data_IF_008715366766
#
_entry.id   IF_008715366766
#
_cell.length_a   1.000
_cell.length_b   1.000
_cell.length_c   1.000
_cell.angle_alpha   90.00
_cell.angle_beta   90.00
_cell.angle_gamma   90.00
#
_symmetry.space_group_name_H-M   'P 1'
#
loop_
_entity.id
_entity.type
_entity.pdbx_description
1 polymer ?
#
# COMPACT_ATOMS: atom_id res chain seq x y z
N UNK A 1 -11.81 3.28 9.42
CA UNK A 1 -10.70 3.06 8.23
C UNK A 1 -9.07 3.09 9.12
N UNK A 2 -8.42 2.00 8.92
CA UNK A 2 -6.71 2.04 9.18
C UNK A 2 -6.00 2.71 8.51
N UNK A 3 -4.63 4.14 9.21
CA UNK A 3 -3.78 4.32 8.35
C UNK A 3 -2.56 4.12 8.79
N UNK A 4 -1.41 3.24 8.29
CA UNK A 4 -0.43 3.12 8.90
C UNK A 4 0.90 3.80 8.16
N UNK A 5 1.66 4.18 8.87
CA UNK A 5 2.56 4.95 8.10
C UNK A 5 4.28 4.41 8.41
N UNK A 6 4.38 3.42 7.23
CA UNK A 6 5.35 2.73 7.27
C UNK A 6 6.96 3.29 7.35
N UNK A 7 7.15 4.64 6.31
CA UNK A 7 8.21 5.22 6.47
C UNK A 7 8.05 6.55 6.05
N UNK A 8 9.18 7.08 6.89
CA UNK A 8 8.49 9.20 6.31
C UNK A 8 9.64 9.47 5.57
N UNK A 9 9.61 8.84 4.26
CA UNK A 9 10.49 9.35 2.89
C UNK A 9 9.67 8.00 2.37
N UNK A 10 9.12 8.81 0.89
CA UNK A 10 8.95 7.92 -0.43
C UNK A 10 10.51 6.75 -0.54
N UNK A 11 10.06 6.39 -1.08
CA UNK A 11 10.91 4.79 -1.31
C UNK A 11 10.83 3.70 -2.20
N UNK A 12 10.96 3.55 -2.82
CA UNK A 12 10.60 2.07 -3.88
C UNK A 12 10.85 0.96 -3.59
N UNK A 13 11.65 0.89 -2.53
CA UNK A 13 11.86 -0.56 -2.22
C UNK A 13 11.08 -0.76 -1.18
N UNK A 14 10.76 0.17 -0.33
CA UNK A 14 10.32 0.11 1.01
C UNK A 14 9.23 0.21 0.52
N UNK A 15 8.51 0.56 -0.69
CA UNK A 15 7.04 0.73 -1.07
C UNK A 15 6.82 -1.19 -1.58
N UNK A 16 7.94 -1.91 -2.38
CA UNK A 16 7.43 -2.86 -2.84
C UNK A 16 7.22 -4.02 -1.71
N UNK A 17 8.41 -3.87 -0.79
CA UNK A 17 8.71 -4.54 0.50
C UNK A 17 7.35 -4.95 1.30
N UNK A 18 6.79 -3.92 1.04
CA UNK A 18 5.18 -3.36 2.32
C UNK A 18 4.29 -4.46 0.98
N UNK A 19 4.36 -4.01 0.20
CA UNK A 19 3.37 -5.10 -0.85
C UNK A 19 3.40 -6.52 -0.41
N UNK A 20 5.01 -7.04 -0.84
CA UNK A 20 5.18 -8.51 -0.17
C UNK A 20 4.59 -8.67 0.70
N UNK A 21 4.77 -7.94 2.04
CA UNK A 21 4.55 -8.61 3.50
C UNK A 21 2.96 -8.89 3.16
N UNK A 22 2.11 -7.57 2.77
CA UNK A 22 0.38 -8.02 2.80
C UNK A 22 0.34 -9.37 1.89
N UNK A 23 0.71 -9.02 0.94
CA UNK A 23 0.53 -10.23 0.08
C UNK A 23 0.93 -11.85 0.57
N UNK A 24 1.63 -11.44 1.50
CA UNK A 24 2.68 -12.73 2.26
C UNK A 24 1.08 -13.35 3.47
N UNK A 25 0.90 -12.06 4.24
CA UNK A 25 0.10 -12.28 5.23
C UNK A 25 -1.16 -12.35 5.01
N UNK A 26 -2.19 -12.04 3.71
CA UNK A 26 -3.20 -11.78 3.57
C UNK A 26 -3.64 -13.14 2.24
N UNK A 27 -4.04 -14.35 2.11
CA UNK A 27 -3.57 -14.91 0.89
C UNK A 27 -4.66 -14.85 0.01
N UNK A 28 -5.84 -14.13 -0.26
CA UNK A 28 -6.78 -14.66 -0.72
C UNK A 28 -6.52 -12.91 -1.15
N UNK A 29 -5.91 -12.32 -1.57
CA UNK A 29 -5.75 -10.76 -2.30
C UNK A 29 -6.00 -11.30 -3.90
N UNK A 30 -6.72 -9.64 -4.18
CA UNK A 30 -6.94 -9.51 -5.53
C UNK A 30 -6.13 -8.05 -6.00
N UNK A 31 -5.23 -8.05 -6.39
CA UNK A 31 -4.19 -6.78 -6.98
C UNK A 31 -4.76 -6.51 -7.83
N UNK A 32 -4.90 -5.30 -7.80
CA UNK A 32 -5.14 -4.04 -9.40
C UNK A 32 -4.10 -4.06 -9.69
N UNK A 33 -4.29 -2.99 -11.07
CA UNK A 33 -2.97 -2.50 -11.60
C UNK A 33 -2.23 -1.47 -10.69
N UNK A 34 -0.98 -0.95 -10.67
CA UNK A 34 -0.13 -0.28 -10.06
C UNK A 34 -1.05 1.20 -10.78
N UNK A 35 -1.29 2.08 -10.13
CA UNK A 35 -1.71 3.27 -10.52
C UNK A 35 -0.35 4.18 -10.38
N UNK A 36 0.12 4.71 -11.21
CA UNK A 36 1.29 5.96 -11.44
C UNK A 36 1.17 7.14 -11.80
N UNK A 37 1.59 7.47 -11.08
CA UNK A 37 1.31 9.33 -11.45
C UNK A 37 2.45 10.00 -12.14
N UNK A 38 2.47 11.27 -12.76
CA UNK A 38 3.49 12.16 -13.55
C UNK A 38 4.35 12.00 -12.60
N UNK A 39 4.35 12.47 -11.01
CA UNK A 39 5.48 12.45 -10.22
C UNK A 39 6.29 10.93 -9.63
N UNK A 40 5.60 10.20 -10.31
CA UNK A 40 6.18 8.89 -9.94
C UNK A 40 5.82 8.06 -8.84
N UNK A 41 4.69 9.00 -8.56
CA UNK A 41 4.24 8.12 -7.12
C UNK A 41 3.19 7.04 -7.66
N UNK A 42 3.36 6.16 -6.82
CA UNK A 42 2.34 4.89 -6.74
C UNK A 42 1.45 4.47 -5.87
N UNK A 43 0.45 3.50 -6.34
CA UNK A 43 -0.30 3.22 -5.48
C UNK A 43 -0.80 1.38 -5.81
N UNK A 44 -0.91 1.08 -4.78
CA UNK A 44 -1.35 -0.60 -5.34
C UNK A 44 -2.77 -0.65 -4.43
N UNK A 45 -3.59 -0.79 -5.22
CA UNK A 45 -4.50 -1.63 -4.36
C UNK A 45 -4.92 -3.07 -4.55
N UNK A 46 -5.33 -3.44 -3.18
CA UNK A 46 -5.53 -4.48 -3.04
C UNK A 46 -6.88 -4.75 -2.24
N UNK A 47 -7.88 -5.94 -2.69
CA UNK A 47 -9.23 -6.22 -2.70
C UNK A 47 -9.03 -7.55 -1.93
N UNK A 48 -9.58 -7.94 -0.46
CA UNK A 48 -9.72 -8.77 0.40
C UNK A 48 -10.97 -9.07 0.82
N UNK A 49 -11.75 -9.60 -0.51
CA UNK A 49 -13.54 -10.16 -0.67
C UNK A 49 -13.69 -8.33 -1.00
N UNK A 50 -14.73 -8.02 -0.07
CA UNK A 50 -15.18 -6.31 -0.33
C UNK A 50 -14.38 -5.43 0.18
N UNK A 51 -13.09 -5.96 0.89
CA UNK A 51 -12.18 -4.81 1.52
C UNK A 51 -11.25 -4.45 0.84
N UNK A 52 -10.94 -2.87 0.87
CA UNK A 52 -9.91 -2.40 0.18
C UNK A 52 -8.57 -1.61 1.15
N UNK A 53 -7.21 -2.62 0.53
CA UNK A 53 -6.39 -1.74 0.68
C UNK A 53 -5.18 -1.04 -0.15
N UNK A 54 -5.47 0.01 0.24
CA UNK A 54 -3.80 0.86 -0.39
C UNK A 54 -3.01 0.84 0.20
N UNK A 55 -1.99 0.47 -1.07
CA UNK A 55 -0.53 1.11 -0.81
C UNK A 55 -0.02 2.28 -1.20
N UNK A 56 0.80 3.02 -0.32
CA UNK A 56 0.99 4.13 -1.16
C UNK A 56 2.57 4.59 -1.39
N UNK A 57 3.07 5.16 -2.05
CA UNK A 57 4.47 5.41 -2.21
C UNK A 57 4.29 6.88 -2.69
N UNK A 58 4.15 7.94 -1.90
CA UNK A 58 3.81 9.33 -2.57
C UNK A 58 5.16 10.63 -1.71
N UNK A 59 5.48 10.89 -3.54
CA UNK A 59 6.53 11.77 -3.34
C UNK A 59 5.55 13.18 -3.19
N UNK A 60 4.40 13.53 -3.10
CA UNK A 60 4.06 14.97 -2.42
C UNK A 60 4.24 15.38 -1.06
N UNK A 61 3.74 13.83 -0.30
CA UNK A 61 3.58 14.23 1.05
C UNK A 61 5.01 13.38 1.84
N UNK A 62 6.03 12.94 1.02
CA UNK A 62 6.91 11.68 0.78
C UNK A 62 6.91 11.18 2.17
N UNK A 63 6.38 9.97 1.43
CA UNK A 63 6.14 9.18 2.47
C UNK A 63 5.60 7.62 2.49
N UNK A 64 5.87 6.26 2.39
CA UNK A 64 5.31 4.99 2.33
C UNK A 64 4.28 5.19 3.33
N UNK A 65 3.09 4.99 3.08
CA UNK A 65 2.10 4.24 3.79
C UNK A 65 1.00 3.51 3.28
N UNK A 66 0.11 2.93 3.84
CA UNK A 66 -1.21 1.89 3.69
C UNK A 66 -2.24 2.51 4.35
N UNK A 67 -3.36 2.46 3.54
CA UNK A 67 -4.97 3.07 4.34
C UNK A 67 -5.43 1.97 3.58
N UNK A 68 -6.06 1.17 4.93
CA UNK A 68 -6.96 -0.27 5.31
C UNK A 68 -8.59 0.04 5.42
N UNK A 69 -9.54 -0.59 5.02
CA UNK A 69 -10.24 -1.05 5.89
C UNK A 69 -10.40 -2.10 6.50
N UNK A 70 -9.49 -2.69 6.66
CA UNK A 70 -8.88 -4.15 7.49
C UNK A 70 -7.96 -3.95 8.46
N UNK A 71 -8.20 -3.91 9.69
CA UNK A 71 -7.23 -3.97 10.42
C UNK A 71 -5.33 -4.64 10.29
N UNK A 72 -4.87 -4.36 9.69
CA UNK A 72 -3.34 -5.03 9.86
C UNK A 72 -2.65 -5.38 10.74
N UNK A 73 -2.81 -4.38 12.41
CA UNK A 73 -2.04 -4.81 13.15
C UNK A 73 -2.36 -5.42 14.06
N UNK A 74 -1.90 -6.66 13.72
CA UNK A 74 -1.74 -8.08 14.72
C UNK A 74 -0.62 -8.45 15.29
#
# INVERSE_FOLDING_TARGET
>A
MFKYTIHKQADRKIFYNVCRQIEYILKDLNAEKPLIDVDGSVIQIYYSGKDKIKVYNDYEVDAVYIDSVVNLDK
#
